data_IF_671145811408
#
_entry.id   IF_671145811408
#
_cell.length_a   1.000
_cell.length_b   1.000
_cell.length_c   1.000
_cell.angle_alpha   90.00
_cell.angle_beta   90.00
_cell.angle_gamma   90.00
#
_symmetry.space_group_name_H-M   'P 1'
#
loop_
_entity.id
_entity.type
_entity.pdbx_description
1 polymer ?
#
# COMPACT_ATOMS: atom_id res chain seq x y z
N UNK A 1 -21.27 -2.58 14.11
CA UNK A 1 -20.46 -3.22 13.47
C UNK A 1 -19.00 -3.67 13.76
N UNK A 2 -18.55 -5.10 13.82
CA UNK A 2 -17.49 -5.17 14.43
C UNK A 2 -16.48 -4.49 13.48
N UNK A 3 -15.41 -3.88 14.24
CA UNK A 3 -14.46 -3.15 12.68
C UNK A 3 -13.16 -3.26 14.09
N UNK A 4 -11.80 -3.00 13.44
CA UNK A 4 -10.58 -2.87 14.12
C UNK A 4 -9.97 -1.65 14.01
N UNK A 5 -10.20 -0.54 14.75
CA UNK A 5 -9.62 0.48 14.83
C UNK A 5 -8.42 1.29 15.50
N UNK A 6 -8.22 2.33 14.69
CA UNK A 6 -7.24 3.09 16.34
C UNK A 6 -7.71 3.55 17.39
N UNK A 7 -7.48 3.37 18.23
CA UNK A 7 -7.82 4.17 19.15
C UNK A 7 -7.05 4.43 20.59
N UNK A 8 -5.82 4.80 20.60
CA UNK A 8 -4.54 4.67 21.38
C UNK A 8 -4.13 3.54 21.62
N UNK A 9 -4.09 2.73 20.70
CA UNK A 9 -3.77 1.36 19.95
C UNK A 9 -4.55 0.50 19.05
N UNK A 10 -4.67 -0.74 18.58
CA UNK A 10 -4.88 -0.86 17.91
C UNK A 10 -6.33 -2.22 18.00
N UNK A 11 -7.47 -2.32 18.17
CA UNK A 11 -8.26 -2.73 18.44
C UNK A 11 -9.87 -3.39 18.21
N UNK A 12 -10.13 -4.63 18.56
CA UNK A 12 -11.52 -4.97 17.82
C UNK A 12 -12.88 -4.06 18.44
N UNK A 13 -13.70 -3.70 18.26
CA UNK A 13 -14.83 -2.87 18.59
C UNK A 13 -15.63 -3.02 17.60
N UNK A 14 -16.93 -2.51 18.27
CA UNK A 14 -18.66 -2.74 17.62
C UNK A 14 -18.70 -0.93 16.98
N UNK A 15 -18.29 -0.41 15.87
CA UNK A 15 -19.01 1.15 15.19
C UNK A 15 -20.02 0.69 14.43
N UNK A 16 -20.13 1.95 15.01
CA UNK A 16 -21.43 2.70 13.74
C UNK A 16 -21.53 2.23 12.55
N UNK A 17 -22.72 1.66 11.59
CA UNK A 17 -22.77 2.24 10.71
C UNK A 17 -22.60 3.34 10.05
N UNK A 18 -21.83 3.06 8.51
CA UNK A 18 -21.47 4.03 7.86
C UNK A 18 -22.63 4.34 7.02
N UNK A 19 -23.44 4.80 6.39
CA UNK A 19 -24.23 4.91 5.08
C UNK A 19 -23.65 5.49 3.95
N UNK A 20 -23.99 4.84 3.08
CA UNK A 20 -23.24 5.01 1.40
C UNK A 20 -23.72 6.40 0.96
N UNK A 21 -22.84 7.38 0.79
CA UNK A 21 -23.35 8.88 0.40
C UNK A 21 -22.78 8.51 -0.96
N UNK A 22 -23.33 9.80 -1.83
CA UNK A 22 -22.26 10.13 -2.92
C UNK A 22 -20.73 9.48 -3.16
N UNK A 23 -20.67 9.16 -4.38
CA UNK A 23 -19.07 9.02 -4.67
C UNK A 23 -18.38 7.76 -3.45
N UNK A 24 -19.53 6.58 -2.81
CA UNK A 24 -19.27 6.13 -2.13
C UNK A 24 -19.67 4.82 -2.80
N UNK A 25 -18.91 3.57 -2.13
CA UNK A 25 -19.39 2.37 -2.40
C UNK A 25 -19.63 1.71 -1.22
N UNK A 26 -20.19 0.75 -0.72
CA UNK A 26 -20.45 -0.56 0.06
C UNK A 26 -19.56 -1.62 -0.22
N UNK A 27 -18.32 -2.05 0.56
CA UNK A 27 -17.66 -3.06 0.70
C UNK A 27 -18.08 -3.69 1.61
N UNK A 28 -18.05 -5.35 1.46
CA UNK A 28 -18.17 -6.69 2.20
C UNK A 28 -16.51 -7.23 2.31
N UNK A 29 -15.83 -6.59 2.75
CA UNK A 29 -14.79 -7.11 2.86
C UNK A 29 -13.98 -8.51 3.26
N UNK A 30 -13.28 -9.49 2.38
CA UNK A 30 -12.95 -10.94 2.85
C UNK A 30 -11.58 -11.07 3.14
N UNK A 31 -10.54 -10.04 2.39
CA UNK A 31 -9.28 -10.14 2.58
C UNK A 31 -8.74 -9.22 2.75
N UNK A 32 -7.36 -8.77 3.58
CA UNK A 32 -6.94 -7.75 3.82
C UNK A 32 -5.46 -7.88 3.76
N UNK A 33 -4.57 -6.73 2.93
CA UNK A 33 -2.95 -6.87 3.28
C UNK A 33 -2.75 -6.31 4.60
N UNK A 34 -2.36 -6.82 5.61
CA UNK A 34 -1.60 -6.05 6.51
C UNK A 34 0.09 -5.48 6.14
N UNK A 35 0.33 -4.86 6.60
CA UNK A 35 1.66 -4.37 5.90
C UNK A 35 2.57 -3.51 6.49
N UNK A 36 3.51 -2.76 6.08
CA UNK A 36 4.39 -1.46 6.38
C UNK A 36 3.54 -0.49 7.64
N UNK A 37 2.43 -0.04 6.76
CA UNK A 37 1.50 1.03 7.10
C UNK A 37 0.84 0.69 8.21
N UNK A 38 -0.12 -0.64 8.47
CA UNK A 38 -0.82 -0.92 9.99
C UNK A 38 0.67 -0.62 10.90
N UNK A 39 1.85 -1.56 10.81
CA UNK A 39 2.76 -1.85 11.51
C UNK A 39 3.30 -0.46 11.85
N UNK A 40 3.63 0.60 11.16
CA UNK A 40 3.51 2.25 11.29
C UNK A 40 2.46 2.73 12.19
N UNK A 41 1.38 2.51 12.12
CA UNK A 41 0.71 2.98 12.91
C UNK A 41 0.32 2.21 14.36
N UNK A 42 1.05 1.18 14.56
CA UNK A 42 1.03 0.15 15.71
C UNK A 42 2.49 0.95 16.28
N UNK A 43 3.38 1.57 15.99
CA UNK A 43 4.86 1.76 16.38
C UNK A 43 4.84 3.28 16.67
N UNK A 44 3.46 3.65 16.31
CA UNK A 44 3.39 5.77 16.38
C UNK A 44 4.52 6.50 15.68
N UNK A 45 5.09 5.60 14.62
CA UNK A 45 5.50 6.26 13.02
C UNK A 45 4.59 7.39 12.42
N UNK A 46 3.25 6.61 12.18
CA UNK A 46 2.64 7.49 11.57
C UNK A 46 1.12 7.34 12.03
N UNK A 47 0.55 8.48 12.43
CA UNK A 47 -0.28 9.26 13.31
C UNK A 47 -1.18 8.60 12.81
N UNK A 48 -2.42 8.21 13.11
CA UNK A 48 -4.03 8.42 12.51
C UNK A 48 -4.98 8.78 13.51
N UNK A 49 -6.40 9.31 13.09
CA UNK A 49 -7.19 9.87 13.88
C UNK A 49 -8.26 8.88 14.84
N UNK A 50 -8.12 8.77 16.19
CA UNK A 50 -9.01 8.30 16.89
C UNK A 50 -9.99 7.89 16.02
N UNK A 51 -10.62 6.48 16.65
CA UNK A 51 -12.03 5.72 15.90
C UNK A 51 -11.69 5.39 14.09
N UNK A 52 -10.27 5.25 13.85
CA UNK A 52 -10.48 5.44 12.18
C UNK A 52 -10.40 4.20 12.18
N UNK A 53 -11.31 3.33 11.68
CA UNK A 53 -11.37 1.90 10.92
C UNK A 53 -10.03 1.50 10.11
N UNK A 54 -9.07 0.93 10.15
CA UNK A 54 -7.71 0.53 9.37
C UNK A 54 -8.03 -0.47 8.41
N UNK A 55 -6.81 -0.74 7.59
CA UNK A 55 -6.85 -1.60 6.25
C UNK A 55 -6.93 -1.12 5.27
N UNK A 56 -5.47 -0.62 4.74
CA UNK A 56 -5.24 0.39 3.78
C UNK A 56 -5.84 -0.46 2.54
N UNK A 57 -5.21 -1.94 2.15
CA UNK A 57 -5.48 -2.54 0.95
C UNK A 57 -6.39 -3.68 1.67
N UNK A 58 -7.66 -4.19 0.43
CA UNK A 58 -8.89 -5.26 0.87
C UNK A 58 -9.34 -5.63 -0.74
N UNK A 59 -9.97 -7.07 -0.91
CA UNK A 59 -10.59 -6.99 -1.29
C UNK A 59 -11.36 -7.89 -0.51
N UNK A 60 -12.50 -7.77 -1.63
CA UNK A 60 -14.03 -7.78 -1.20
C UNK A 60 -15.14 -7.79 -2.46
N UNK A 61 -16.36 -7.64 -1.97
CA UNK A 61 -17.81 -7.61 -2.87
C UNK A 61 -18.43 -6.37 -2.44
N UNK A 62 -18.74 -6.01 -4.02
CA UNK A 62 -20.16 -4.10 -3.42
C UNK A 62 -20.85 -4.82 -3.26
N UNK A 63 -21.57 -4.36 -1.84
CA UNK A 63 -23.12 -4.60 -1.18
C UNK A 63 -23.65 -3.71 -2.08
N UNK A 64 -23.50 -2.50 -2.08
CA UNK A 64 -24.33 -1.25 -2.44
C UNK A 64 -23.34 -0.35 -3.20
N UNK A 65 -23.91 0.63 -3.45
CA UNK A 65 -23.86 1.68 -4.05
C UNK A 65 -24.19 3.48 -3.94
N UNK A 66 -23.39 4.41 -3.76
CA UNK A 66 -23.79 5.53 -3.76
C UNK A 66 -24.70 6.26 -4.22
N UNK A 67 -25.70 7.16 -4.68
CA UNK A 67 -26.49 7.95 -5.81
C UNK A 67 -25.78 8.40 -7.03
N UNK A 68 -25.70 8.02 -8.35
CA UNK A 68 -25.10 7.97 -9.32
C UNK A 68 -24.04 7.32 -9.12
N UNK A 69 -23.97 6.24 -8.89
CA UNK A 69 -23.04 5.38 -8.88
C UNK A 69 -23.56 4.61 -9.88
N UNK A 70 -22.74 4.07 -11.01
CA UNK A 70 -23.53 1.95 -11.98
C UNK A 70 -23.92 1.01 -10.81
N UNK A 71 -25.10 0.70 -10.70
CA UNK A 71 -25.27 -0.39 -10.34
C UNK A 71 -25.18 -1.41 -10.27
N UNK A 72 -24.07 -1.61 -12.02
CA UNK A 72 -23.91 -3.25 -12.39
C UNK A 72 -22.35 -3.69 -11.47
N UNK A 73 -22.22 -2.63 -10.53
CA UNK A 73 -20.85 -2.98 -10.21
C UNK A 73 -21.24 -4.01 -9.17
N UNK A 74 -22.12 -3.35 -8.33
CA UNK A 74 -23.12 -4.90 -7.49
C UNK A 74 -22.64 -5.94 -7.16
N UNK A 75 -22.06 -6.74 -6.32
CA UNK A 75 -21.85 -8.19 -6.00
C UNK A 75 -20.54 -8.19 -6.92
N UNK A 76 -19.77 -7.63 -8.00
CA UNK A 76 -18.25 -7.94 -8.49
C UNK A 76 -17.53 -7.91 -6.94
N UNK A 77 -16.33 -8.95 -7.62
CA UNK A 77 -15.16 -8.60 -6.41
C UNK A 77 -14.33 -7.29 -7.48
N UNK A 78 -13.97 -6.51 -5.97
CA UNK A 78 -12.80 -5.63 -6.21
C UNK A 78 -11.69 -5.49 -5.53
N UNK A 79 -10.76 -4.88 -5.79
CA UNK A 79 -9.55 -4.44 -4.75
C UNK A 79 -9.52 -3.00 -4.25
N UNK A 80 -9.57 -2.87 -2.79
CA UNK A 80 -9.29 -1.63 -2.72
C UNK A 80 -8.01 -1.23 -2.73
N UNK A 81 -7.90 0.15 -3.48
CA UNK A 81 -6.03 0.24 -3.25
C UNK A 81 -6.47 1.57 -2.27
N UNK A 82 -5.14 1.54 -1.95
CA UNK A 82 -4.82 2.44 -0.57
C UNK A 82 -4.60 3.75 -0.54
N UNK A 83 -4.94 4.27 -1.85
CA UNK A 83 -5.53 6.00 -1.99
C UNK A 83 -6.23 6.43 -2.75
N UNK A 84 -7.17 7.12 -2.27
CA UNK A 84 -8.18 7.50 -3.47
C UNK A 84 -7.42 8.83 -3.67
N UNK A 85 -7.06 9.54 -5.36
CA UNK A 85 -7.31 10.90 -5.40
C UNK A 85 -8.26 12.02 -4.92
N UNK A 86 -9.61 11.93 -4.37
CA UNK A 86 -10.53 13.04 -4.11
C UNK A 86 -10.38 12.78 -2.27
N UNK A 87 -9.92 11.58 -1.84
CA UNK A 87 -10.31 11.37 -0.18
C UNK A 87 -9.08 11.16 0.17
N UNK A 88 -7.81 11.26 -0.22
CA UNK A 88 -6.58 10.52 0.49
C UNK A 88 -6.62 8.66 0.80
N UNK A 89 -5.73 8.43 1.63
CA UNK A 89 -4.79 7.14 2.39
C UNK A 89 -6.32 6.78 3.06
N UNK A 90 -6.66 5.40 2.21
CA UNK A 90 -7.96 4.42 3.03
C UNK A 90 -7.31 3.71 4.14
N UNK A 91 -7.79 3.57 5.02
CA UNK A 91 -7.47 3.38 5.96
C UNK A 91 -6.42 3.85 7.35
N UNK A 92 -6.18 5.31 6.46
CA UNK A 92 -5.36 6.10 7.37
C UNK A 92 -5.76 7.52 7.44
N UNK A 93 -6.23 8.25 6.30
CA UNK A 93 -7.37 9.65 6.45
C UNK A 93 -8.72 9.55 6.15
N UNK A 94 -8.83 8.50 6.11
CA UNK A 94 -10.43 8.27 5.61
C UNK A 94 -10.67 6.39 5.92
N UNK A 95 -11.76 5.98 6.89
CA UNK A 95 -11.97 4.86 7.11
C UNK A 95 -11.62 3.62 5.86
N UNK A 96 -10.79 2.80 6.66
CA UNK A 96 -10.11 1.40 5.54
C UNK A 96 -11.20 0.52 5.81
N UNK A 97 -10.80 -0.93 5.43
CA UNK A 97 -11.82 -2.38 5.12
C UNK A 97 -11.35 -3.68 6.34
N UNK A 98 -10.72 -3.53 7.53
CA UNK A 98 -10.79 -3.75 8.58
C UNK A 98 -12.19 -3.96 9.16
N UNK A 99 -13.14 -3.98 8.65
CA UNK A 99 -14.88 -4.06 9.17
C UNK A 99 -15.39 -5.15 8.52
N UNK A 100 -16.69 -5.30 9.23
CA UNK A 100 -17.58 -6.49 8.60
C UNK A 100 -18.22 -5.68 7.36
N UNK A 101 -18.62 -4.12 7.31
CA UNK A 101 -19.08 -3.71 6.32
C UNK A 101 -18.35 -1.90 5.96
N UNK A 102 -17.52 -1.98 5.29
CA UNK A 102 -16.98 -1.06 4.71
C UNK A 102 -16.94 0.28 3.38
N UNK A 103 -17.33 1.22 3.66
CA UNK A 103 -17.91 2.01 2.54
C UNK A 103 -16.55 2.96 2.90
N UNK A 104 -16.13 3.04 1.55
CA UNK A 104 -14.53 3.35 0.88
C UNK A 104 -14.90 4.20 -0.82
N UNK A 105 -14.29 5.38 -0.99
CA UNK A 105 -14.20 6.10 -1.92
C UNK A 105 -14.45 5.30 -3.09
N UNK A 106 -15.58 5.58 -4.57
CA UNK A 106 -15.47 4.82 -5.42
C UNK A 106 -14.06 4.72 -6.41
N UNK A 107 -13.60 6.12 -6.13
CA UNK A 107 -12.25 6.48 -7.15
C UNK A 107 -10.89 5.36 -6.42
N UNK A 108 -10.90 4.84 -5.45
CA UNK A 108 -9.56 3.44 -4.62
C UNK A 108 -10.50 2.52 -4.85
N UNK A 109 -11.32 2.37 -5.96
CA UNK A 109 -11.82 0.66 -6.26
C UNK A 109 -11.63 0.38 -7.86
N UNK A 110 -11.15 -0.50 -7.87
CA UNK A 110 -11.08 -1.88 -9.02
C UNK A 110 -11.75 -2.79 -8.97
N UNK A 111 -12.46 -2.92 -9.72
CA UNK A 111 -13.23 -4.04 -10.60
C UNK A 111 -12.06 -4.74 -10.81
N UNK A 112 -12.21 -6.41 -10.57
CA UNK A 112 -11.70 -7.41 -10.99
C UNK A 112 -12.50 -8.30 -11.54
N UNK A 113 -11.95 -8.82 -12.12
CA UNK A 113 -11.58 -10.61 -12.84
C UNK A 113 -12.44 -11.44 -12.42
N UNK A 114 -13.39 -12.29 -12.44
CA UNK A 114 -14.24 -13.22 -10.95
C UNK A 114 -12.74 -14.23 -10.86
N UNK A 115 -12.09 -14.68 -11.94
CA UNK A 115 -10.84 -15.84 -11.33
C UNK A 115 -9.62 -15.08 -10.59
N UNK A 116 -9.25 -13.95 -10.78
CA UNK A 116 -8.01 -13.45 -9.96
C UNK A 116 -7.90 -13.83 -8.48
N UNK A 117 -7.20 -14.35 -7.80
CA UNK A 117 -6.68 -14.67 -6.36
C UNK A 117 -6.32 -13.80 -5.62
N UNK A 118 -6.15 -13.88 -4.31
CA UNK A 118 -5.62 -12.97 -2.78
C UNK A 118 -4.39 -12.31 -3.76
N UNK A 119 -3.28 -12.78 -4.53
CA UNK A 119 -2.73 -12.26 -5.07
C UNK A 119 -3.04 -10.72 -5.41
N UNK A 120 -3.77 -10.39 -5.91
CA UNK A 120 -4.37 -9.08 -6.73
C UNK A 120 -4.27 -8.00 -5.17
N UNK A 121 -3.89 -8.41 -3.99
CA UNK A 121 -3.63 -7.37 -3.18
C UNK A 121 -2.00 -6.95 -3.21
N UNK A 122 -1.30 -7.38 -3.93
CA UNK A 122 0.05 -7.02 -4.20
C UNK A 122 -0.33 -5.54 -5.20
N UNK A 123 -1.39 -5.45 -6.21
CA UNK A 123 -1.15 -4.69 -7.11
C UNK A 123 -0.83 -3.26 -6.65
N UNK A 124 -1.47 -2.61 -5.86
CA UNK A 124 -0.57 -1.36 -5.72
C UNK A 124 0.62 -1.34 -5.48
N UNK A 125 1.39 -1.99 -5.22
CA UNK A 125 3.06 -2.09 -4.72
C UNK A 125 3.83 -2.45 -6.15
N UNK A 126 2.95 -3.51 -7.22
CA UNK A 126 3.33 -3.94 -8.60
C UNK A 126 3.18 -2.55 -9.18
N UNK A 127 2.01 -1.37 -8.84
CA UNK A 127 1.80 -0.30 -9.74
C UNK A 127 3.18 0.33 -9.34
N UNK A 128 3.17 0.88 -8.55
CA UNK A 128 4.67 1.74 -7.88
C UNK A 128 5.97 1.11 -8.55
N UNK A 129 5.82 -0.35 -8.88
CA UNK A 129 7.69 -1.15 -8.61
C UNK A 129 7.35 -0.76 -10.47
N UNK A 130 6.50 -0.42 -11.49
CA UNK A 130 6.36 -0.71 -12.57
C UNK A 130 6.48 1.05 -12.90
N UNK A 131 5.86 1.99 -12.19
CA UNK A 131 6.23 3.29 -12.76
C UNK A 131 7.36 3.50 -12.32
N UNK A 132 8.43 3.34 -11.05
CA UNK A 132 9.71 3.55 -10.74
C UNK A 132 10.64 2.82 -11.60
N UNK A 133 10.38 1.47 -12.40
CA UNK A 133 11.23 1.17 -13.72
C UNK A 133 10.90 2.50 -15.14
N UNK A 134 9.75 2.04 -15.03
CA UNK A 134 9.41 2.98 -16.52
C UNK A 134 10.19 4.26 -16.44
N UNK A 135 9.88 5.07 -15.03
CA UNK A 135 10.83 6.25 -14.93
C UNK A 135 12.27 6.54 -15.14
N UNK A 136 12.60 5.07 -14.41
CA UNK A 136 14.21 5.27 -14.27
C UNK A 136 14.91 4.76 -15.32
N UNK A 137 14.34 3.66 -16.52
CA UNK A 137 14.77 3.42 -17.39
C UNK A 137 16.81 2.31 -17.58
N UNK A 138 16.69 2.21 -16.37
CA UNK A 138 17.84 1.48 -16.21
C UNK A 138 18.57 2.26 -15.62
N UNK A 139 18.83 3.59 -15.73
CA UNK A 139 20.02 4.87 -15.17
C UNK A 139 20.08 4.56 -13.94
N UNK A 140 21.42 4.38 -13.18
CA UNK A 140 21.99 4.39 -11.84
C UNK A 140 20.75 4.67 -10.69
N UNK A 141 20.27 3.93 -9.70
CA UNK A 141 19.12 3.84 -9.28
C UNK A 141 19.63 3.82 -8.05
N UNK A 142 19.69 4.56 -6.61
CA UNK A 142 19.52 3.44 -5.37
C UNK A 142 18.11 3.78 -4.41
N UNK A 143 17.85 2.49 -4.14
CA UNK A 143 16.74 2.32 -3.39
C UNK A 143 16.76 1.95 -2.22
N UNK A 144 16.36 3.22 -1.35
CA UNK A 144 16.25 3.20 0.14
C UNK A 144 15.37 2.29 0.78
N UNK A 145 15.24 1.57 1.99
CA UNK A 145 14.24 0.97 2.17
C UNK A 145 13.90 -1.06 1.66
N UNK A 146 12.97 -1.37 2.65
CA UNK A 146 13.13 -2.95 2.37
C UNK A 146 11.62 -3.76 2.16
N UNK A 147 10.33 -2.83 2.14
CA UNK A 147 8.82 -2.65 2.06
C UNK A 147 8.79 -3.23 0.72
N UNK A 148 7.31 -3.94 0.37
CA UNK A 148 6.31 -4.66 -0.48
C UNK A 148 7.26 -3.92 -2.23
N UNK A 149 6.96 -2.69 -2.27
CA UNK A 149 7.63 -2.09 -3.51
C UNK A 149 8.77 -2.12 -3.81
N UNK A 150 10.03 -2.23 -2.55
CA UNK A 150 11.56 -2.32 -3.24
C UNK A 150 11.77 -3.62 -3.42
N UNK A 151 10.84 -4.50 -2.41
CA UNK A 151 10.97 -6.19 -2.63
C UNK A 151 10.24 -6.50 -4.25
N UNK A 152 9.54 -5.84 -4.66
CA UNK A 152 9.09 -5.93 -5.85
C UNK A 152 10.06 -5.56 -7.34
N UNK A 153 10.22 -4.30 -6.84
CA UNK A 153 10.96 -3.72 -7.72
C UNK A 153 12.30 -4.05 -8.34
N UNK A 154 12.66 -4.97 -7.29
CA UNK A 154 14.02 -5.72 -7.11
C UNK A 154 13.97 -6.49 -8.01
N UNK A 155 12.70 -7.26 -8.01
CA UNK A 155 12.40 -8.66 -8.83
C UNK A 155 11.86 -8.52 -10.05
N UNK A 156 11.76 -7.37 -10.86
CA UNK A 156 11.53 -7.18 -11.96
C UNK A 156 12.36 -5.96 -12.78
N UNK A 157 13.43 -5.57 -11.98
CA UNK A 157 14.30 -4.47 -12.83
C UNK A 157 15.52 -5.23 -12.90
N UNK A 158 16.08 -4.99 -14.24
CA UNK A 158 16.94 -5.68 -15.20
C UNK A 158 18.39 -4.18 -15.23
N UNK A 159 18.32 -3.33 -14.63
CA UNK A 159 18.86 -2.05 -14.58
C UNK A 159 20.02 -2.26 -13.37
N UNK A 160 20.57 -1.05 -13.63
CA UNK A 160 21.93 -0.20 -12.70
C UNK A 160 21.13 0.02 -11.46
N UNK A 161 20.75 -1.23 -10.77
CA UNK A 161 19.97 -0.94 -9.34
C UNK A 161 20.43 -1.44 -7.85
N UNK A 162 20.63 -0.39 -7.13
CA UNK A 162 21.60 -0.79 -5.60
C UNK A 162 20.24 -0.88 -4.48
N UNK A 163 20.49 -1.47 -3.67
CA UNK A 163 19.77 -1.45 -2.42
C UNK A 163 20.29 -1.53 -0.98
N UNK A 164 19.43 -0.49 -0.59
CA UNK A 164 19.88 -0.01 1.08
C UNK A 164 19.18 0.11 2.03
N UNK A 165 19.18 -1.58 2.42
CA UNK A 165 18.04 -1.55 3.60
C UNK A 165 17.94 -0.95 4.70
N UNK A 166 19.26 -0.44 5.41
CA UNK A 166 19.63 0.11 6.91
C UNK A 166 20.46 1.35 6.41
N UNK A 167 21.04 2.15 7.27
CA UNK A 167 21.85 2.87 7.39
C UNK A 167 23.19 2.44 7.09
N UNK A 168 23.26 1.23 7.48
CA UNK A 168 25.00 0.95 7.40
C UNK A 168 25.12 0.58 5.26
N UNK A 169 24.42 0.23 5.01
CA UNK A 169 24.41 -0.43 3.77
C UNK A 169 24.22 0.96 3.05
N UNK A 170 23.84 1.83 3.73
CA UNK A 170 23.77 3.18 2.76
C UNK A 170 25.27 3.69 2.57
N UNK A 171 25.98 4.12 3.88
CA UNK A 171 26.78 4.94 4.61
C UNK A 171 27.84 4.89 2.82
N UNK A 172 27.55 3.21 2.58
CA UNK A 172 28.57 3.11 1.74
C UNK A 172 28.05 3.39 0.18
N UNK A 173 27.29 3.80 0.01
CA UNK A 173 26.92 4.97 -1.23
C UNK A 173 27.32 6.09 -1.16
N UNK A 174 27.48 7.04 0.00
CA UNK A 174 28.04 8.43 0.07
C UNK A 174 28.66 9.05 -0.99
N UNK A 175 29.75 7.59 -1.28
CA UNK A 175 30.71 8.50 -2.16
C UNK A 175 30.07 8.48 -3.51
N UNK A 176 29.12 7.77 -4.04
CA UNK A 176 28.20 7.83 -5.20
C UNK A 176 27.64 8.88 -5.32
N UNK A 177 26.87 8.77 -6.34
CA UNK A 177 25.85 10.02 -7.39
C UNK A 177 24.59 9.01 -8.08
N UNK A 178 23.41 9.23 -8.09
CA UNK A 178 22.82 8.78 -8.55
C UNK A 178 21.86 9.40 -9.04
N UNK A 179 21.29 9.10 -10.49
CA UNK A 179 20.17 9.55 -11.14
C UNK A 179 18.81 9.66 -10.40
N UNK A 180 18.26 8.54 -9.94
CA UNK A 180 17.16 8.39 -9.44
C UNK A 180 18.13 7.92 -7.55
N UNK A 181 16.78 8.25 -7.19
CA UNK A 181 16.48 7.52 -5.13
C UNK A 181 15.13 7.23 -5.37
N UNK A 182 15.00 6.09 -4.48
CA UNK A 182 13.57 5.78 -4.34
C UNK A 182 13.32 5.62 -2.69
N UNK A 183 12.50 6.38 -2.20
CA UNK A 183 12.75 6.10 -0.55
C UNK A 183 11.41 5.11 -0.09
N UNK A 184 11.49 3.91 -0.71
CA UNK A 184 10.57 3.00 0.12
C UNK A 184 10.20 2.73 1.14
N UNK A 185 10.81 3.49 2.24
CA UNK A 185 10.66 3.43 3.91
C UNK A 185 9.76 4.66 4.53
N UNK A 186 9.08 4.41 5.54
CA UNK A 186 8.51 5.56 6.56
C UNK A 186 10.03 6.21 7.26
N UNK A 187 10.90 5.85 7.27
CA UNK A 187 12.07 6.85 7.86
C UNK A 187 12.01 8.00 7.51
N UNK A 188 12.26 9.15 8.51
CA UNK A 188 12.17 10.47 7.39
C UNK A 188 13.94 11.03 7.00
N UNK A 189 14.71 10.24 7.80
CA UNK A 189 16.15 10.27 7.69
C UNK A 189 16.85 9.68 6.45
N UNK A 190 16.13 9.02 5.64
CA UNK A 190 16.35 8.73 4.50
C UNK A 190 16.09 9.77 3.27
N UNK A 191 14.59 10.67 3.51
CA UNK A 191 14.44 11.25 2.27
C UNK A 191 15.43 12.51 2.72
N UNK A 192 16.09 12.93 3.70
CA UNK A 192 16.84 14.06 3.88
C UNK A 192 18.15 13.43 3.32
N UNK A 193 18.42 12.44 3.13
CA UNK A 193 19.84 11.45 2.73
C UNK A 193 19.67 11.89 1.30
N UNK A 194 18.41 11.12 0.99
CA UNK A 194 18.35 11.09 -0.48
C UNK A 194 18.87 12.00 -1.78
N UNK A 195 18.14 13.59 -1.04
CA UNK A 195 18.88 14.73 -1.85
C UNK A 195 20.63 14.60 -1.86
N UNK A 196 21.25 14.43 -0.70
CA UNK A 196 22.46 14.49 -0.61
C UNK A 196 23.43 13.28 -1.66
N UNK A 197 22.93 12.80 -1.99
CA UNK A 197 23.22 11.34 -3.15
C UNK A 197 22.76 11.38 -4.59
N UNK A 198 22.31 12.54 -5.03
CA UNK A 198 22.15 13.01 -6.28
C UNK A 198 23.16 13.44 -7.12
N UNK A 199 23.01 12.82 -8.45
CA UNK A 199 23.79 13.87 -9.24
C UNK A 199 22.95 15.46 -9.46
N UNK A 200 23.17 16.19 -10.30
CA UNK A 200 22.95 17.77 -10.70
C UNK A 200 21.19 17.50 -10.88
N UNK A 201 21.00 16.80 -12.06
CA UNK A 201 19.13 16.44 -12.48
C UNK A 201 19.03 15.74 -11.62
N UNK A 202 19.34 14.31 -10.71
CA UNK A 202 18.94 13.50 -10.47
C UNK A 202 17.22 14.07 -9.50
N UNK A 203 16.69 12.96 -9.04
CA UNK A 203 15.03 12.92 -8.67
C UNK A 203 14.90 11.83 -7.88
N UNK A 204 14.32 12.48 -6.53
CA UNK A 204 13.69 11.43 -5.70
C UNK A 204 12.22 10.93 -5.89
N UNK A 205 12.50 9.61 -5.96
CA UNK A 205 10.78 9.28 -6.26
C UNK A 205 10.66 8.39 -4.65
N UNK A 206 9.28 9.19 -4.40
CA UNK A 206 8.71 8.88 -3.38
C UNK A 206 7.50 8.19 -3.55
N UNK A 207 6.76 6.77 -3.45
CA UNK A 207 5.75 6.39 -3.00
C UNK A 207 5.13 6.57 -1.83
N UNK A 208 3.57 6.88 -2.72
CA UNK A 208 2.36 7.55 -1.01
C UNK A 208 1.31 6.67 -1.21
N UNK A 209 0.90 6.13 -0.08
CA UNK A 209 -0.67 6.14 0.76
C UNK A 209 -1.11 7.02 0.73
N UNK A 210 -0.77 7.55 1.08
CA UNK A 210 -2.69 8.97 1.85
C UNK A 210 -1.08 10.03 1.64
N UNK A 211 -1.98 11.40 1.54
CA UNK A 211 -1.73 12.53 1.44
C UNK A 211 -0.88 13.44 2.85
N UNK A 212 -1.24 12.95 4.00
CA UNK A 212 -0.29 13.75 5.46
C UNK A 212 1.25 13.27 5.25
N UNK A 213 1.54 12.03 4.84
CA UNK A 213 3.06 11.50 5.17
C UNK A 213 3.32 11.26 3.69
N UNK A 214 4.30 11.32 3.19
CA UNK A 214 5.62 12.01 4.09
C UNK A 214 5.33 13.59 4.14
N UNK A 215 5.41 13.62 5.70
CA UNK A 215 5.15 15.27 5.93
C UNK A 215 6.26 16.40 5.26
N UNK A 216 7.30 15.50 5.03
CA UNK A 216 8.33 16.22 4.14
C UNK A 216 8.77 15.69 3.11
N UNK A 217 8.61 15.96 2.14
CA UNK A 217 9.08 15.78 0.43
C UNK A 217 10.23 17.11 -0.07
N UNK A 218 11.44 15.77 -0.42
CA UNK A 218 12.66 17.11 -0.92
C UNK A 218 12.61 17.96 -2.20
N UNK A 219 12.69 19.07 -2.44
CA UNK A 219 12.58 19.16 -3.42
C UNK A 219 13.14 18.74 -4.76
N UNK A 220 13.82 17.85 -4.60
CA UNK A 220 14.03 17.20 -5.81
C UNK A 220 13.00 15.70 -6.19
N UNK A 221 12.15 15.84 -5.25
CA UNK A 221 11.03 14.84 -4.95
C UNK A 221 9.70 14.95 -5.66
N UNK A 222 9.71 13.46 -6.38
CA UNK A 222 8.24 13.25 -7.21
C UNK A 222 7.67 12.17 -6.15
N UNK A 223 6.00 12.79 -6.04
CA UNK A 223 5.25 11.80 -5.25
C UNK A 223 4.69 10.67 -6.08
N UNK A 224 4.68 9.44 -6.00
CA UNK A 224 4.60 8.40 -6.74
C UNK A 224 2.94 8.04 -6.22
N UNK A 225 1.90 7.66 -6.69
CA UNK A 225 0.73 7.19 -6.31
C UNK A 225 0.32 6.00 -6.99
N UNK A 226 -0.12 4.61 -5.88
CA UNK A 226 -0.64 3.62 -6.99
C UNK A 226 -1.90 3.87 -8.08
N UNK A 227 -1.27 3.13 -9.42
CA UNK A 227 -3.26 3.51 -10.55
C UNK A 227 -3.33 1.73 -10.57
N UNK A 228 -4.11 2.02 -11.04
CA UNK A 228 -4.57 1.00 -11.57
C UNK A 228 -4.13 0.89 -12.95
N UNK A 229 -3.75 -0.22 -13.20
CA UNK A 229 -3.40 -0.64 -14.77
C UNK A 229 -3.57 -1.69 -15.43
N UNK A 230 -3.14 -1.96 -16.84
CA UNK A 230 -3.72 -3.00 -17.72
C UNK A 230 -2.83 -4.17 -17.81
N UNK A 231 -1.35 -4.00 -17.34
CA UNK A 231 -0.26 -4.58 -17.36
C UNK A 231 0.12 -5.17 -16.20
N UNK A 232 -0.98 -5.41 -14.89
CA UNK A 232 -0.36 -5.87 -13.36
C UNK A 232 -0.30 -6.92 -13.92
N UNK A 233 -1.60 -7.72 -14.43
CA UNK A 233 -1.85 -9.36 -14.51
C UNK A 233 -1.21 -10.07 -15.19
N UNK A 234 -0.32 -10.33 -16.08
CA UNK A 234 0.63 -10.39 -16.89
C UNK A 234 2.30 -10.29 -15.79
N UNK A 235 2.22 -9.41 -14.54
CA UNK A 235 3.44 -9.68 -14.00
C UNK A 235 2.89 -10.63 -12.67
N UNK A 236 1.38 -10.52 -11.95
CA UNK A 236 0.75 -11.46 -11.12
C UNK A 236 1.05 -12.33 -11.52
N UNK A 237 1.20 -13.21 -12.89
CA UNK A 237 1.29 -14.60 -13.02
C UNK A 237 2.94 -14.99 -13.11
N UNK A 238 3.77 -14.05 -13.23
CA UNK A 238 5.33 -14.25 -12.77
C UNK A 238 5.42 -14.79 -12.07
N UNK A 239 7.03 -15.73 -12.24
CA UNK A 239 7.72 -16.37 -11.28
C UNK A 239 8.68 -15.56 -10.22
N UNK A 240 8.93 -14.37 -10.64
CA UNK A 240 9.80 -13.07 -9.61
C UNK A 240 8.28 -12.99 -8.96
N UNK A 241 7.13 -12.63 -8.71
CA UNK A 241 6.19 -12.39 -8.25
C UNK A 241 5.62 -13.88 -7.02
N UNK A 242 5.50 -14.93 -7.86
CA UNK A 242 5.55 -16.02 -6.93
C UNK A 242 6.18 -16.39 -6.30
N UNK A 243 8.09 -16.22 -6.64
CA UNK A 243 8.82 -16.33 -5.23
C UNK A 243 8.48 -15.07 -4.21
N UNK A 244 8.21 -14.00 -4.49
CA UNK A 244 8.26 -13.21 -3.61
C UNK A 244 6.40 -13.75 -2.43
N UNK A 245 5.49 -13.78 -3.30
CA UNK A 245 4.19 -14.06 -2.15
C UNK A 245 5.07 -15.66 -1.08
N UNK A 246 5.57 -16.51 -1.85
CA UNK A 246 6.16 -17.46 -0.84
C UNK A 246 6.87 -17.12 -0.09
N UNK A 247 7.81 -16.39 -0.19
CA UNK A 247 9.31 -16.24 0.53
C UNK A 247 8.34 -15.46 1.74
N UNK A 248 8.05 -13.48 1.40
CA UNK A 248 7.27 -12.58 2.32
C UNK A 248 6.11 -12.31 2.63
N UNK A 249 5.30 -13.64 1.83
CA UNK A 249 4.07 -13.02 2.07
C UNK A 249 3.52 -13.83 3.15
N UNK A 250 2.98 -13.92 4.34
CA UNK A 250 2.22 -14.57 5.30
C UNK A 250 0.51 -14.73 5.12
N UNK A 251 0.17 -15.43 5.61
CA UNK A 251 -1.33 -15.64 5.45
C UNK A 251 -1.80 -15.67 7.03
N UNK A 252 -3.03 -15.42 8.01
CA UNK A 252 -3.48 -15.60 9.31
C UNK A 252 -5.02 -15.36 8.86
N UNK A 253 -5.88 -16.15 10.08
CA UNK A 253 -7.05 -15.87 10.39
C UNK A 253 -7.42 -15.11 11.61
N UNK A 254 -6.03 -13.84 11.72
CA UNK A 254 -6.27 -13.41 12.96
C UNK A 254 -5.40 -11.93 12.90
N UNK A 255 -6.30 -10.94 12.71
CA UNK A 255 -5.41 -9.93 12.08
C UNK A 255 -4.61 -9.30 12.58
N UNK A 256 -5.66 -9.35 14.47
CA UNK A 256 -4.95 -8.34 15.41
C UNK A 256 -3.16 -9.08 15.82
N UNK A 257 -3.44 -10.13 15.91
CA UNK A 257 -2.40 -11.34 16.18
C UNK A 257 -0.93 -10.59 15.08
N UNK A 258 -1.72 -10.60 13.70
CA UNK A 258 -0.55 -10.03 12.82
C UNK A 258 -0.20 -8.54 12.62
N UNK A 259 -0.14 -7.72 13.72
CA UNK A 259 0.11 -6.56 14.04
C UNK A 259 0.67 -6.59 15.41
N UNK A 260 2.16 -6.41 15.15
CA UNK A 260 2.76 -5.57 14.05
C UNK A 260 3.07 -7.10 12.96
N UNK A 261 3.32 -7.12 11.68
CA UNK A 261 3.56 -7.87 10.63
C UNK A 261 5.36 -8.58 11.09
N UNK A 262 5.76 -9.66 11.28
CA UNK A 262 6.80 -9.83 11.27
C UNK A 262 7.50 -10.46 9.85
N UNK A 263 6.58 -10.24 8.37
CA UNK A 263 6.50 -10.05 7.31
C UNK A 263 6.31 -9.14 7.06
N UNK A 264 6.94 -8.74 5.45
CA UNK A 264 6.85 -7.39 4.40
C UNK A 264 5.08 -7.36 4.05
N UNK A 265 4.66 -8.49 4.09
CA UNK A 265 3.25 -8.36 3.82
C UNK A 265 2.75 -9.87 4.84
N UNK A 266 1.10 -9.29 5.39
CA UNK A 266 0.32 -10.79 5.64
C UNK A 266 -1.44 -10.47 5.09
N UNK A 267 -1.74 -11.76 4.85
CA UNK A 267 -2.73 -11.36 3.88
C UNK A 267 -3.98 -12.33 5.40
N UNK A 268 -4.81 -11.30 5.91
CA UNK A 268 -5.59 -11.57 6.54
C UNK A 268 -7.07 -11.79 6.84
N UNK A 269 -7.68 -13.05 6.97
CA UNK A 269 -9.39 -13.10 6.57
C UNK A 269 -9.86 -12.54 7.35
N UNK A 270 -10.34 -11.47 7.07
CA UNK A 270 -11.37 -10.68 8.23
C UNK A 270 -12.71 -10.92 8.44
N UNK A 271 -13.45 -11.67 7.71
CA UNK A 271 -14.68 -12.64 7.73
C UNK A 271 -13.99 -13.60 9.11
N UNK A 272 -13.44 -14.12 9.20
CA UNK A 272 -13.10 -14.67 10.38
C UNK A 272 -12.13 -14.32 11.60
N UNK A 273 -11.74 -13.24 11.44
CA UNK A 273 -10.75 -12.04 12.30
C UNK A 273 -12.08 -11.44 13.06
N UNK A 274 -13.20 -11.10 12.23
CA UNK A 274 -14.50 -10.72 12.83
C UNK A 274 -16.08 -11.18 13.48
N UNK A 275 -15.77 -12.98 13.21
CA UNK A 275 -16.70 -13.80 13.69
C UNK A 275 -16.54 -13.72 15.46
#
# INVERSE_FOLDING_TARGET
MKSIVFNQGIILTETTEIPVGQGYVEIAPEKVLVDGLENAIFLGLLWVRPNLILGSIGLGKVTDVGIGIDQSIIGKKVLIMPYSPSRGGIGTEVNGVLAERSVVPLDSVVVLPDDIDDRSLLLPFISLALQIKELTKGSPTLVIGSGLTAIIFKAITDGNVEFADDSISLKNQFSKRWDYVVVSTLSGWARHVAEKILTEDGKVFVPKFLNSWPPYIPNSGIPLYPKARKDWIDLLDSKEIENIIKNFIGRSDNVIASIPTPKPGIIADVKKTLK
#
